data_IF_080863037712
#
_entry.id   IF_080863037712
#
_cell.length_a   1.000
_cell.length_b   1.000
_cell.length_c   1.000
_cell.angle_alpha   90.00
_cell.angle_beta   90.00
_cell.angle_gamma   90.00
#
_symmetry.space_group_name_H-M   'P 1'
#
loop_
_entity.id
_entity.type
_entity.pdbx_description
1 polymer ?
#
# COMPACT_ATOMS: atom_id res chain seq x y z
N UNK A 1 1.28 -4.78 -4.65
CA UNK A 1 0.92 -5.40 -6.51
C UNK A 1 1.19 -4.96 -7.20
N UNK A 2 0.98 -3.79 -7.82
CA UNK A 2 1.49 -3.23 -9.33
C UNK A 2 2.82 -3.00 -9.28
N UNK A 3 3.96 -4.02 -9.40
CA UNK A 3 5.25 -3.89 -9.36
C UNK A 3 5.63 -3.52 -11.04
N UNK A 4 6.64 -2.74 -11.41
CA UNK A 4 6.94 -1.98 -12.78
C UNK A 4 8.28 -2.21 -12.59
N UNK A 5 8.95 -2.20 -14.17
CA UNK A 5 10.51 -1.37 -13.79
C UNK A 5 9.87 0.13 -14.85
N UNK A 6 10.47 1.01 -13.40
CA UNK A 6 9.91 2.49 -13.77
C UNK A 6 8.44 2.81 -13.03
N UNK A 7 8.08 3.92 -12.83
CA UNK A 7 6.36 4.16 -12.19
C UNK A 7 5.62 4.96 -13.27
N UNK A 8 4.21 4.04 -13.19
CA UNK A 8 2.84 3.99 -14.13
C UNK A 8 1.60 4.86 -13.26
N UNK A 9 0.62 5.02 -14.16
CA UNK A 9 -0.53 5.68 -13.52
C UNK A 9 -1.41 4.70 -14.62
N UNK A 10 -2.79 4.16 -14.21
CA UNK A 10 -3.45 3.99 -14.99
C UNK A 10 -4.43 5.01 -15.23
N UNK A 11 -4.61 5.41 -16.59
CA UNK A 11 -5.59 5.72 -17.31
C UNK A 11 -6.83 5.80 -18.07
N UNK A 12 -7.27 4.69 -18.02
CA UNK A 12 -8.70 4.31 -18.85
C UNK A 12 -9.73 4.78 -17.93
N UNK A 13 -10.92 4.91 -18.50
CA UNK A 13 -12.12 5.39 -17.82
C UNK A 13 -12.66 4.74 -17.46
N UNK A 14 -12.80 3.14 -17.62
CA UNK A 14 -13.10 1.94 -16.94
C UNK A 14 -12.57 0.58 -16.80
N UNK A 15 -11.19 0.84 -15.93
CA UNK A 15 -10.26 0.13 -15.51
C UNK A 15 -11.01 -1.73 -14.82
N UNK A 16 -10.62 -2.79 -15.78
CA UNK A 16 -11.30 -3.82 -15.68
C UNK A 16 -10.96 -4.22 -14.31
N UNK A 17 -11.92 -4.89 -13.47
CA UNK A 17 -10.90 -5.73 -11.94
C UNK A 17 -10.29 -6.71 -12.56
N UNK A 18 -8.68 -6.68 -11.81
CA UNK A 18 -8.14 -8.05 -12.33
C UNK A 18 -7.76 -9.00 -11.13
N UNK A 19 -7.41 -10.14 -11.10
CA UNK A 19 -7.06 -11.00 -10.20
C UNK A 19 -5.72 -11.91 -10.53
N UNK A 20 -4.69 -10.71 -9.60
CA UNK A 20 -3.07 -10.91 -10.04
C UNK A 20 -2.93 -12.15 -8.87
N UNK A 21 -4.01 -13.11 -8.72
CA UNK A 21 -3.11 -13.80 -7.20
C UNK A 21 -4.18 -15.43 -7.87
N UNK A 22 -3.16 -16.57 -6.83
CA UNK A 22 -3.47 -17.81 -7.90
C UNK A 22 -3.53 -19.24 -6.37
N UNK A 23 -4.18 -19.62 -6.66
CA UNK A 23 -4.54 -20.70 -5.48
C UNK A 23 -5.59 -20.22 -4.43
N UNK A 24 -6.55 -19.24 -4.65
CA UNK A 24 -7.90 -19.12 -3.94
C UNK A 24 -9.27 -19.67 -4.50
N UNK A 25 -9.92 -19.90 -3.49
CA UNK A 25 -11.64 -20.14 -4.05
C UNK A 25 -12.04 -19.11 -5.16
N UNK A 26 -13.06 -20.41 -5.96
CA UNK A 26 -13.16 -19.22 -7.47
C UNK A 26 -14.14 -18.15 -7.07
N UNK A 27 -14.43 -17.80 -5.62
CA UNK A 27 -15.89 -17.08 -4.91
C UNK A 27 -14.74 -15.30 -4.80
N UNK A 28 -13.49 -15.47 -4.69
CA UNK A 28 -12.40 -14.41 -4.82
C UNK A 28 -11.87 -14.35 -6.25
N UNK A 29 -12.13 -15.28 -7.12
CA UNK A 29 -12.15 -14.80 -8.96
C UNK A 29 -13.39 -14.03 -9.63
N UNK A 30 -14.22 -14.10 -9.15
CA UNK A 30 -15.62 -14.05 -9.09
C UNK A 30 -16.16 -12.67 -8.69
N UNK A 31 -15.62 -11.96 -7.88
CA UNK A 31 -15.52 -10.56 -7.40
C UNK A 31 -14.95 -9.80 -8.34
N UNK A 32 -15.96 -8.42 -8.55
CA UNK A 32 -16.18 -7.24 -9.43
C UNK A 32 -16.29 -6.37 -8.81
N UNK A 33 -15.11 -5.09 -9.06
CA UNK A 33 -15.38 -3.26 -8.45
C UNK A 33 -15.11 -2.74 -9.65
N UNK A 34 -16.65 -2.20 -10.26
CA UNK A 34 -16.43 -1.43 -11.69
C UNK A 34 -16.17 -0.08 -11.48
N UNK A 35 -15.20 0.27 -10.47
CA UNK A 35 -15.02 1.30 -10.14
C UNK A 35 -14.67 2.30 -11.58
N UNK A 36 -15.18 3.71 -12.04
CA UNK A 36 -14.72 4.19 -13.16
C UNK A 36 -12.93 4.91 -12.91
N UNK A 37 -12.61 4.95 -13.86
CA UNK A 37 -11.14 5.32 -13.57
C UNK A 37 -11.26 7.03 -14.16
N UNK A 38 -10.01 8.26 -13.47
CA UNK A 38 -10.29 8.77 -14.03
C UNK A 38 -9.08 9.25 -14.93
N UNK A 39 -9.13 9.56 -16.42
CA UNK A 39 -7.86 9.84 -17.33
C UNK A 39 -7.31 11.53 -17.18
N UNK A 40 -8.12 12.27 -16.85
CA UNK A 40 -7.77 13.63 -16.04
C UNK A 40 -7.23 13.82 -15.07
N UNK A 41 -7.50 12.72 -13.99
CA UNK A 41 -6.59 13.25 -12.57
C UNK A 41 -5.07 12.06 -12.96
N UNK A 42 -5.13 11.18 -13.85
CA UNK A 42 -3.98 10.05 -14.28
C UNK A 42 -2.84 11.33 -14.99
N UNK A 43 -3.39 12.04 -15.59
CA UNK A 43 -2.65 13.29 -16.82
C UNK A 43 -2.22 14.03 -15.48
N UNK A 44 -2.82 14.65 -14.68
CA UNK A 44 -2.62 15.72 -13.69
C UNK A 44 -1.42 14.85 -12.57
N UNK A 45 -1.68 13.76 -12.37
CA UNK A 45 -0.73 12.94 -11.42
C UNK A 45 0.81 12.90 -11.80
N UNK A 46 0.94 12.98 -13.23
CA UNK A 46 1.82 12.58 -14.08
C UNK A 46 2.49 13.69 -14.02
N UNK A 47 1.84 14.69 -14.30
CA UNK A 47 2.36 16.00 -14.83
C UNK A 47 2.61 16.88 -13.11
N UNK A 48 2.26 16.30 -11.61
CA UNK A 48 3.06 16.85 -10.71
C UNK A 48 4.20 16.41 -10.23
N UNK A 49 4.52 15.20 -10.56
CA UNK A 49 5.87 14.66 -10.53
C UNK A 49 6.43 14.22 -11.63
N UNK A 50 7.67 15.73 -11.16
CA UNK A 50 8.85 15.94 -11.70
C UNK A 50 10.31 14.97 -11.74
N UNK A 51 10.48 14.42 -10.51
CA UNK A 51 11.62 13.22 -10.60
C UNK A 51 11.82 12.46 -11.15
N UNK A 52 10.42 12.06 -11.91
CA UNK A 52 10.90 10.81 -12.85
C UNK A 52 9.70 11.12 -14.23
N UNK A 53 9.76 10.34 -15.30
CA UNK A 53 8.68 9.95 -16.05
C UNK A 53 7.88 9.08 -15.35
N UNK A 54 6.77 9.57 -15.40
CA UNK A 54 5.58 8.83 -15.36
C UNK A 54 4.74 8.37 -16.39
N UNK A 55 4.68 7.48 -16.66
CA UNK A 55 4.22 6.34 -17.83
C UNK A 55 2.43 6.34 -17.47
N UNK A 56 1.58 6.63 -18.79
CA UNK A 56 0.23 6.69 -18.30
C UNK A 56 -0.07 4.87 -19.22
N UNK A 57 -0.29 4.33 -17.98
CA UNK A 57 -0.93 2.68 -18.36
C UNK A 57 -2.31 2.63 -18.85
N UNK A 58 -2.78 1.87 -20.03
CA UNK A 58 -4.11 1.60 -20.48
C UNK A 58 -4.49 0.14 -20.04
N UNK A 59 -3.46 -0.81 -19.82
CA UNK A 59 -4.15 -2.51 -19.54
C UNK A 59 -3.97 -3.36 -18.21
N UNK A 60 -3.34 -2.26 -17.13
CA UNK A 60 -3.65 -3.21 -15.87
C UNK A 60 -4.76 -3.49 -15.50
N UNK A 61 -5.77 -2.53 -15.15
CA UNK A 61 -6.94 -2.94 -13.95
C UNK A 61 -6.57 -2.66 -12.31
N UNK A 62 -7.54 -2.50 -11.94
CA UNK A 62 -7.65 -2.72 -10.86
C UNK A 62 -7.20 -3.88 -9.61
N UNK A 63 -6.15 -3.64 -9.51
CA UNK A 63 -5.89 -5.47 -8.61
C UNK A 63 -6.15 -5.62 -7.50
N UNK A 64 -5.92 -6.82 -6.71
CA UNK A 64 -6.43 -7.02 -5.54
C UNK A 64 -6.37 -6.85 -3.85
N UNK A 65 -4.80 -6.35 -4.60
CA UNK A 65 -4.64 -4.91 -3.37
C UNK A 65 -5.58 -3.85 -3.01
N UNK A 66 -6.29 -3.66 -4.36
CA UNK A 66 -6.95 -2.40 -4.42
C UNK A 66 -8.64 -2.52 -4.08
N UNK A 67 -9.15 -3.40 -4.54
CA UNK A 67 -10.47 -3.94 -5.14
C UNK A 67 -10.87 -4.49 -3.73
N UNK A 68 -10.17 -5.20 -3.01
CA UNK A 68 -10.39 -6.06 -1.60
C UNK A 68 -10.52 -5.01 -0.71
N UNK A 69 -9.58 -4.05 -0.61
CA UNK A 69 -9.60 -2.80 0.56
C UNK A 69 -11.01 -1.85 0.08
N UNK A 70 -11.42 -1.41 -1.25
CA UNK A 70 -11.95 -0.83 -1.72
C UNK A 70 -13.84 -1.00 -1.64
N UNK A 71 -14.07 -2.28 -1.88
CA UNK A 71 -15.27 -2.83 -1.94
C UNK A 71 -15.94 -2.73 -0.66
N UNK A 72 -14.96 -2.77 0.66
CA UNK A 72 -15.45 -2.14 2.03
C UNK A 72 -15.89 -0.72 2.01
N UNK A 73 -14.88 -0.05 1.50
CA UNK A 73 -14.95 1.40 2.25
C UNK A 73 -16.23 2.21 0.91
N UNK A 74 -15.97 1.93 0.08
CA UNK A 74 -17.09 2.18 -1.12
C UNK A 74 -17.49 1.09 -2.07
N UNK A 75 -18.71 0.57 -0.96
CA UNK A 75 -18.96 -0.84 -1.60
C UNK A 75 -20.41 -0.67 -3.23
N UNK A 76 -20.47 0.49 -2.96
CA UNK A 76 -20.59 0.70 -4.43
C UNK A 76 -20.28 1.49 -6.12
N UNK A 77 -18.91 1.55 -5.53
CA UNK A 77 -18.30 1.65 -6.64
C UNK A 77 -17.85 2.78 -7.29
N UNK A 78 -18.83 4.10 -6.70
CA UNK A 78 -19.07 5.82 -7.04
C UNK A 78 -18.36 6.48 -6.83
N UNK A 79 -17.02 6.25 -6.58
CA UNK A 79 -15.73 7.13 -6.82
C UNK A 79 -14.78 6.47 -7.60
N UNK A 80 -14.38 7.54 -8.35
CA UNK A 80 -13.32 7.21 -9.52
C UNK A 80 -11.82 6.73 -8.38
N UNK A 81 -11.67 5.88 -9.18
CA UNK A 81 -9.84 5.47 -8.53
C UNK A 81 -9.27 4.91 -9.94
N UNK A 82 -7.80 5.78 -9.79
CA UNK A 82 -6.84 5.21 -10.11
C UNK A 82 -5.21 4.60 -9.33
N UNK A 83 -4.83 4.07 -10.32
CA UNK A 83 -3.82 3.09 -9.19
C UNK A 83 -2.46 3.72 -9.77
N UNK A 84 -1.18 4.20 -8.66
CA UNK A 84 0.27 4.19 -9.01
C UNK A 84 0.80 3.17 -8.78
N UNK A 85 1.86 2.86 -9.81
CA UNK A 85 2.25 1.11 -9.57
C UNK A 85 3.43 1.78 -8.46
N UNK A 86 4.41 0.95 -8.33
CA UNK A 86 5.36 0.87 -7.69
C UNK A 86 6.66 0.21 -8.84
N UNK A 87 7.81 1.45 -8.65
CA UNK A 87 9.52 1.00 -9.28
C UNK A 87 9.47 0.07 -8.32
N UNK A 88 9.71 -1.13 -8.84
CA UNK A 88 10.46 -2.61 -7.84
C UNK A 88 12.35 -2.33 -7.74
N UNK A 89 12.71 -1.60 -8.89
CA UNK A 89 14.11 -1.90 -8.45
C UNK A 89 14.83 -0.42 -7.95
N UNK A 90 13.57 0.68 -7.41
CA UNK A 90 14.30 1.63 -6.41
C UNK A 90 13.73 1.54 -4.65
N UNK A 91 14.70 2.11 -4.05
CA UNK A 91 14.80 1.96 -2.37
C UNK A 91 13.71 3.06 -1.92
N UNK A 92 13.22 2.80 -0.47
CA UNK A 92 12.19 3.30 -0.03
C UNK A 92 12.46 5.14 -0.43
N UNK A 93 13.89 5.60 -0.27
CA UNK A 93 14.11 7.23 -0.11
C UNK A 93 13.41 7.42 -1.49
N UNK A 94 13.53 6.81 -2.65
CA UNK A 94 12.89 7.02 -3.86
C UNK A 94 11.62 7.71 -3.85
N UNK A 95 10.71 6.47 -3.32
CA UNK A 95 9.22 6.67 -3.06
C UNK A 95 8.95 7.67 -1.75
N UNK A 96 9.37 7.94 -0.91
CA UNK A 96 9.36 8.71 -0.13
C UNK A 96 9.23 10.62 -0.95
N UNK A 97 10.22 10.59 -1.73
CA UNK A 97 10.54 11.66 -2.22
C UNK A 97 9.42 12.04 -3.87
N UNK A 98 9.08 10.66 -4.35
CA UNK A 98 8.43 11.00 -5.45
C UNK A 98 6.87 10.90 -4.67
N UNK A 99 6.54 10.43 -3.54
CA UNK A 99 5.50 10.31 -2.89
C UNK A 99 4.52 12.03 -2.18
N UNK A 100 5.69 12.56 -1.97
CA UNK A 100 6.18 14.30 -1.43
C UNK A 100 5.64 14.72 -2.58
N UNK A 101 5.27 14.60 -3.92
CA UNK A 101 5.03 15.54 -5.26
C UNK A 101 3.65 15.48 -4.94
N UNK A 102 2.73 14.23 -4.59
CA UNK A 102 1.43 14.13 -4.79
C UNK A 102 0.77 14.62 -3.54
N UNK A 103 1.12 15.85 -2.93
CA UNK A 103 0.63 16.38 -1.80
C UNK A 103 -0.24 17.19 -2.23
N UNK A 104 -0.25 17.83 -3.18
CA UNK A 104 -1.50 18.23 -3.97
C UNK A 104 -2.84 18.17 -4.05
N UNK A 105 -2.43 16.54 -4.52
CA UNK A 105 -3.97 15.89 -4.98
C UNK A 105 -4.78 16.28 -3.21
N UNK A 106 -4.12 15.80 -2.21
CA UNK A 106 -5.25 16.02 -0.71
C UNK A 106 -5.57 17.16 -0.49
N UNK A 107 -5.39 18.35 -1.37
CA UNK A 107 -5.90 19.46 -1.64
C UNK A 107 -6.73 20.00 -2.08
N UNK A 108 -6.83 18.94 -3.49
CA UNK A 108 -8.14 18.76 -4.41
C UNK A 108 -8.83 17.68 -4.45
N UNK A 109 -8.73 16.85 -2.99
CA UNK A 109 -10.17 16.12 -2.13
C UNK A 109 -9.67 14.69 -2.44
N UNK A 110 -8.55 14.60 -3.10
CA UNK A 110 -8.17 13.13 -3.60
C UNK A 110 -7.58 12.52 -2.41
N UNK A 111 -8.48 10.70 -2.32
CA UNK A 111 -8.50 10.37 -0.83
C UNK A 111 -6.93 9.65 -1.72
N UNK A 112 -5.64 9.29 -1.02
CA UNK A 112 -4.49 8.60 -0.76
C UNK A 112 -4.75 7.41 0.02
N UNK A 113 -4.91 6.43 -0.79
CA UNK A 113 -4.25 4.90 -0.17
C UNK A 113 -3.69 4.40 -0.35
N UNK A 114 -3.00 3.68 0.96
CA UNK A 114 -1.48 2.89 0.52
C UNK A 114 -2.23 1.22 0.69
N UNK A 115 -2.49 0.62 -0.17
CA UNK A 115 -2.73 -0.55 0.62
C UNK A 115 -1.42 -1.96 0.16
N UNK A 116 -1.14 -2.22 1.49
CA UNK A 116 0.11 -3.50 1.79
C UNK A 116 -0.06 -4.01 3.33
N UNK A 117 0.85 -4.46 3.94
CA UNK A 117 1.37 -5.20 4.84
C UNK A 117 2.79 -4.51 5.40
N UNK A 118 2.82 -4.50 6.93
CA UNK A 118 4.05 -4.00 7.22
C UNK A 118 5.32 -4.70 8.34
N UNK A 119 4.10 -6.14 8.12
CA UNK A 119 4.77 -7.66 8.44
C UNK A 119 4.08 -8.41 7.18
N UNK A 120 4.61 -8.90 6.34
CA UNK A 120 4.75 -9.70 5.28
C UNK A 120 5.78 -10.71 5.03
N UNK A 121 5.35 -11.81 5.58
CA UNK A 121 6.67 -12.95 5.66
C UNK A 121 5.95 -14.16 5.17
N UNK A 122 4.89 -14.44 3.60
CA UNK A 122 4.55 -15.87 3.42
C UNK A 122 4.75 -17.26 3.27
N UNK A 123 6.93 -16.86 3.35
CA UNK A 123 7.39 -17.68 3.85
C UNK A 123 7.25 -18.74 5.03
N UNK A 124 6.53 -17.47 6.01
CA UNK A 124 6.59 -18.03 7.14
C UNK A 124 5.24 -18.18 7.79
N UNK A 125 4.00 -18.26 6.86
CA UNK A 125 2.59 -18.31 6.85
C UNK A 125 2.05 -19.57 8.29
N UNK A 126 1.45 -19.24 9.22
CA UNK A 126 0.95 -20.52 9.92
C UNK A 126 -0.16 -20.75 9.46
N UNK A 127 -0.92 -21.96 8.09
CA UNK A 127 -2.19 -22.16 7.90
C UNK A 127 -3.26 -22.20 8.78
N UNK A 128 -2.40 -23.28 9.77
CA UNK A 128 -3.31 -24.36 11.20
C UNK A 128 -4.12 -22.94 11.62
N UNK A 129 -3.36 -21.72 11.97
CA UNK A 129 -3.94 -20.60 12.86
C UNK A 129 -4.20 -19.53 11.84
N UNK A 130 -4.25 -19.59 10.91
CA UNK A 130 -4.72 -18.14 10.24
C UNK A 130 -6.13 -17.68 10.49
N UNK A 131 -6.77 -18.30 11.29
CA UNK A 131 -8.13 -17.61 12.00
C UNK A 131 -7.67 -16.76 13.26
N UNK A 132 -6.74 -17.68 13.91
CA UNK A 132 -6.59 -17.03 14.82
C UNK A 132 -5.97 -15.55 15.19
N UNK A 133 -6.88 -14.47 15.74
CA UNK A 133 -6.47 -12.78 15.60
C UNK A 133 -5.47 -12.98 16.93
N UNK A 134 -4.82 -11.95 16.80
CA UNK A 134 -3.29 -11.38 17.61
C UNK A 134 -2.16 -12.36 17.48
N UNK A 135 -2.77 -13.95 16.83
CA UNK A 135 -1.18 -14.61 16.68
C UNK A 135 -0.29 -14.34 16.09
N UNK A 136 1.09 -13.56 16.32
CA UNK A 136 2.00 -13.78 15.97
C UNK A 136 3.42 -14.15 16.76
N UNK A 137 4.24 -14.42 15.81
CA UNK A 137 5.45 -15.16 16.46
C UNK A 137 6.61 -13.66 16.81
N UNK A 138 7.80 -14.21 18.04
CA UNK A 138 7.84 -13.07 18.42
C UNK A 138 8.24 -11.82 17.64
N UNK A 139 9.46 -12.53 16.70
CA UNK A 139 9.97 -11.59 15.54
C UNK A 139 9.20 -10.58 15.24
N UNK A 140 7.88 -11.61 14.41
CA UNK A 140 6.66 -10.49 13.94
C UNK A 140 5.82 -9.45 14.72
N UNK A 141 5.97 -9.84 15.96
CA UNK A 141 5.40 -8.94 17.11
C UNK A 141 6.60 -7.46 17.23
N UNK A 142 7.57 -8.01 17.17
CA UNK A 142 8.77 -6.56 17.58
C UNK A 142 8.81 -5.98 16.13
N UNK A 143 8.77 -6.65 15.12
CA UNK A 143 8.98 -5.56 14.02
C UNK A 143 7.60 -4.73 13.65
N UNK A 144 6.30 -5.24 14.15
CA UNK A 144 5.33 -4.58 14.22
C UNK A 144 5.29 -3.34 15.53
N UNK A 145 5.86 -3.22 16.50
CA UNK A 145 6.25 -2.69 17.42
C UNK A 145 7.06 -1.69 17.32
N UNK A 146 8.24 -2.06 16.48
CA UNK A 146 9.36 -0.95 16.12
C UNK A 146 9.02 -0.08 15.11
N UNK A 147 8.16 -0.52 13.83
CA UNK A 147 7.24 0.19 13.05
C UNK A 147 5.65 1.31 13.14
N UNK A 148 5.30 0.46 14.62
CA UNK A 148 4.13 1.06 15.04
C UNK A 148 4.55 2.19 15.66
N UNK A 149 6.37 2.08 16.83
CA UNK A 149 6.60 3.76 17.47
C UNK A 149 7.45 4.48 16.09
N UNK A 150 7.92 4.13 14.99
CA UNK A 150 8.50 5.32 14.19
C UNK A 150 7.09 5.68 13.53
N UNK A 151 5.99 5.26 12.89
CA UNK A 151 4.85 5.98 12.42
C UNK A 151 4.56 7.21 13.68
N UNK A 152 4.31 6.58 15.24
CA UNK A 152 3.83 7.64 16.24
C UNK A 152 5.00 9.05 16.65
N UNK A 153 5.74 8.41 16.30
CA UNK A 153 7.44 9.29 16.62
C UNK A 153 7.19 10.12 15.01
N UNK A 154 6.73 9.79 13.98
CA UNK A 154 7.33 10.64 12.98
C UNK A 154 8.66 10.13 12.35
N UNK A 155 8.99 9.20 12.78
CA UNK A 155 10.27 9.33 12.31
C UNK A 155 10.39 8.75 10.95
N UNK A 156 10.01 9.74 9.87
CA UNK A 156 10.04 9.11 8.15
C UNK A 156 11.96 8.46 7.82
N UNK A 157 13.15 8.96 8.97
CA UNK A 157 14.27 8.66 8.58
C UNK A 157 14.04 6.93 8.91
N UNK A 158 13.78 6.90 9.89
CA UNK A 158 13.51 5.54 10.26
C UNK A 158 13.11 4.65 9.15
N UNK A 159 11.89 5.18 9.04
CA UNK A 159 10.60 4.44 7.93
C UNK A 159 11.18 4.04 6.48
N UNK A 160 12.60 4.71 6.12
CA UNK A 160 12.73 5.16 5.03
C UNK A 160 14.71 4.23 5.13
N UNK A 161 15.34 3.81 6.03
CA UNK A 161 16.07 3.17 6.32
C UNK A 161 15.75 1.86 7.36
N UNK A 162 14.53 1.27 6.72
CA UNK A 162 13.81 -0.08 8.02
C UNK A 162 14.76 -1.14 7.64
N UNK A 163 15.51 -1.15 6.69
CA UNK A 163 16.79 -2.23 6.79
C UNK A 163 17.94 -2.21 7.60
N UNK A 164 17.84 -1.19 8.38
CA UNK A 164 19.05 -1.09 9.34
C UNK A 164 18.25 -1.39 10.71
N UNK A 165 17.11 -2.06 10.94
CA UNK A 165 16.20 -1.82 12.30
C UNK A 165 16.61 -3.11 12.86
N UNK A 166 17.37 -4.20 12.63
CA UNK A 166 17.94 -5.45 12.34
C UNK A 166 17.16 -6.35 11.87
N UNK A 167 17.09 -7.53 12.38
CA UNK A 167 16.68 -9.05 11.52
C UNK A 167 15.50 -9.66 11.54
N UNK A 168 14.33 -8.85 12.67
CA UNK A 168 12.85 -8.83 13.14
C UNK A 168 12.60 -7.99 11.93
N UNK A 169 13.07 -6.94 11.60
CA UNK A 169 12.27 -6.18 10.48
C UNK A 169 12.96 -6.25 9.23
N UNK A 170 14.15 -7.20 9.07
CA UNK A 170 14.44 -8.22 7.64
C UNK A 170 13.40 -9.17 7.51
N UNK A 171 13.55 -10.21 8.37
CA UNK A 171 12.05 -11.04 8.05
C UNK A 171 10.90 -11.02 8.07
N UNK A 172 10.46 -9.66 8.67
CA UNK A 172 9.15 -9.09 8.28
C UNK A 172 8.63 -8.31 7.03
N UNK A 173 9.98 -7.92 6.04
CA UNK A 173 9.86 -7.19 5.02
C UNK A 173 10.63 -8.18 4.16
N UNK A 174 10.79 -9.25 3.70
CA UNK A 174 11.94 -9.92 2.97
C UNK A 174 11.68 -9.35 1.53
N UNK A 175 11.07 -8.66 0.80
CA UNK A 175 10.59 -7.96 -0.10
C UNK A 175 9.73 -6.42 -0.10
N UNK A 176 10.10 -5.57 -0.63
CA UNK A 176 9.79 -4.23 -0.24
C UNK A 176 8.11 -3.89 -0.84
N UNK A 177 7.83 -4.88 -1.66
CA UNK A 177 6.33 -4.52 -1.93
C UNK A 177 5.05 -4.07 -1.72
N UNK A 178 5.15 -4.95 -0.26
CA UNK A 178 4.01 -4.74 0.62
C UNK A 178 4.43 -3.68 1.72
N UNK A 179 5.62 -2.93 1.87
CA UNK A 179 6.03 -2.46 2.61
C UNK A 179 5.84 -0.82 2.32
N UNK A 180 6.42 -0.76 0.82
CA UNK A 180 6.15 0.91 0.47
C UNK A 180 5.02 1.33 0.39
N UNK A 181 4.04 0.83 0.47
CA UNK A 181 2.44 1.98 0.52
C UNK A 181 2.48 2.47 1.49
N UNK A 182 3.02 2.08 3.53
CA UNK A 182 3.22 2.78 3.82
C UNK A 182 4.40 4.36 3.89
N UNK A 183 5.27 3.89 3.06
CA UNK A 183 6.43 5.00 2.93
C UNK A 183 5.58 6.23 1.70
N UNK A 184 4.80 5.86 0.96
CA UNK A 184 3.60 6.78 -0.05
C UNK A 184 2.84 7.22 0.84
N UNK A 185 2.25 6.68 1.90
CA UNK A 185 1.23 6.93 3.03
C UNK A 185 1.65 8.21 4.15
N UNK A 186 3.07 7.63 4.74
CA UNK A 186 4.29 8.61 5.74
C UNK A 186 4.44 10.25 4.82
N UNK A 187 4.87 10.12 4.02
CA UNK A 187 5.27 10.75 2.68
C UNK A 187 4.63 12.36 2.32
N UNK A 188 3.43 11.59 2.73
CA UNK A 188 2.09 12.53 2.22
C UNK A 188 1.56 13.44 3.74
N UNK A 189 1.77 12.99 5.08
CA UNK A 189 1.32 13.50 5.97
C UNK A 189 1.16 14.71 5.93
N UNK A 190 1.14 15.35 6.69
CA UNK A 190 0.61 16.96 6.39
C UNK A 190 1.22 16.77 8.11
N UNK A 191 1.97 18.37 8.28
CA UNK A 191 2.31 18.97 9.88
C UNK A 191 0.85 18.97 10.94
N UNK A 192 -0.19 18.98 10.54
CA UNK A 192 -1.38 19.08 11.39
C UNK A 192 -1.45 17.56 11.39
N UNK A 193 -2.09 16.96 10.51
CA UNK A 193 -2.60 15.44 10.64
C UNK A 193 -1.84 15.08 11.60
N UNK A 194 -3.18 14.52 12.62
CA UNK A 194 -3.30 13.51 13.72
C UNK A 194 -2.97 12.14 12.41
N UNK A 195 -1.99 11.16 14.06
CA UNK A 195 -1.14 10.06 13.40
C UNK A 195 -2.68 8.80 14.23
N UNK A 196 -2.94 7.84 13.57
CA UNK A 196 -4.30 7.11 14.19
C UNK A 196 -3.34 5.32 13.22
N UNK A 197 -3.25 5.11 14.78
CA UNK A 197 -3.35 3.36 14.52
C UNK A 197 -4.35 2.58 14.40
N UNK A 198 -5.21 2.04 13.84
CA UNK A 198 -6.52 1.46 14.21
C UNK A 198 -5.98 -0.48 13.55
N UNK A 199 -7.12 -1.31 13.54
CA UNK A 199 -6.63 -2.68 13.12
C UNK A 199 -5.36 -3.66 13.27
N UNK A 200 -4.65 -3.14 14.33
CA UNK A 200 -3.38 -3.31 14.85
C UNK A 200 -3.13 -4.53 15.70
N UNK A 201 -3.72 -6.15 14.10
CA UNK A 201 -3.84 -7.41 14.84
C UNK A 201 -2.67 -7.85 14.14
N UNK A 202 -2.16 -8.67 14.71
CA UNK A 202 -1.70 -10.19 14.07
C UNK A 202 -2.02 -11.03 13.80
N UNK A 203 -1.90 -11.79 12.58
CA UNK A 203 -2.57 -13.10 11.78
C UNK A 203 -1.40 -13.80 11.40
N UNK A 204 -2.15 -14.84 11.27
CA UNK A 204 -1.30 -16.42 10.26
C UNK A 204 0.06 -16.14 11.23
N UNK A 205 0.64 -15.61 12.23
CA UNK A 205 1.83 -15.56 12.56
C UNK A 205 3.13 -14.66 11.81
N UNK A 206 2.60 -14.16 10.51
CA UNK A 206 3.58 -13.51 10.23
C UNK A 206 3.27 -12.19 9.42
N UNK A 207 2.31 -12.32 9.65
CA UNK A 207 1.02 -11.02 8.60
C UNK A 207 0.27 -9.97 9.93
N UNK A 208 0.90 -8.45 9.77
CA UNK A 208 0.56 -7.48 10.84
C UNK A 208 -0.75 -6.56 9.44
N UNK A 209 -1.90 -6.57 10.31
CA UNK A 209 -3.40 -5.82 9.56
C UNK A 209 -3.57 -4.45 9.84
N UNK A 210 -2.41 -3.85 10.45
CA UNK A 210 -2.33 -2.76 11.28
C UNK A 210 -2.69 -1.35 10.20
N UNK A 211 -3.28 -1.18 10.46
CA UNK A 211 -3.69 0.24 9.40
C UNK A 211 -2.89 1.51 9.79
N UNK A 212 -2.82 2.72 9.30
CA UNK A 212 -2.44 4.00 9.67
C UNK A 212 -3.45 5.18 9.24
N UNK A 213 -3.98 6.35 9.47
CA UNK A 213 -4.34 7.15 9.42
C UNK A 213 -4.01 8.49 9.63
N UNK A 214 -3.67 9.35 8.71
CA UNK A 214 -3.10 10.69 8.70
C UNK A 214 -4.39 11.50 8.24
N UNK A 215 -4.92 12.75 8.87
CA UNK A 215 -6.25 13.32 9.46
C UNK A 215 -5.95 14.47 10.35
#
# INVERSE_FOLDING_TARGET
HWLTNGTYVTAMQQPKTIHDFGGFPKALFDVQYPAKGSPELAAETKDLITSTQIGLDHEWGLDHGTWSVLKHLYPLADVPVIQLSIDYGKPASYHFELARQLQTLRNKGVLIVGSGNMVHNLGRVDFPRMNELNYGYDWAKEASQIFNQLILDRNDKGLINYLELGEAVKLAVPTPDHFYPLIYAAALRDKSDEVKLFNDTMVAGSLSMTSVLYA
#
